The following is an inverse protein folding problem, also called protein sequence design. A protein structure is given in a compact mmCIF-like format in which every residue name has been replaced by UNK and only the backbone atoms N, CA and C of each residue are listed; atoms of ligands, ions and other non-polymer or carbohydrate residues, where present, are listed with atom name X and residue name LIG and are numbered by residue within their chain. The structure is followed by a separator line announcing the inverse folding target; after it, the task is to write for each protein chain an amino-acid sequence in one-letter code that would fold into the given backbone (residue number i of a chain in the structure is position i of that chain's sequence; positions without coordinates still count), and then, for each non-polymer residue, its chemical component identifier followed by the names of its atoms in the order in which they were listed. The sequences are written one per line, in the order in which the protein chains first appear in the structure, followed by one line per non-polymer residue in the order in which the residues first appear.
data_IF_338766617457
#
_entry.id   IF_338766617457
#
_cell.length_a   1.000
_cell.length_b   1.000
_cell.length_c   1.000
_cell.angle_alpha   90.00
_cell.angle_beta   90.00
_cell.angle_gamma   90.00
#
_symmetry.space_group_name_H-M   'P 1'
#
loop_
_entity.id
_entity.type
_entity.pdbx_description
1 polymer ?
#
# COMPACT_ATOMS: atom_id res chain seq x y z
N UNK A 1 5.86 33.46 -2.88
CA UNK A 1 6.28 32.49 -2.11
C UNK A 1 5.36 31.88 -1.64
N UNK A 2 5.46 30.57 -1.89
CA UNK A 2 4.38 29.51 -2.34
C UNK A 2 3.38 29.06 -1.64
N UNK A 3 2.40 29.85 -1.12
CA UNK A 3 0.85 29.58 0.01
C UNK A 3 0.61 28.11 -1.18
N UNK A 4 0.58 26.91 -1.24
CA UNK A 4 0.08 25.85 -1.13
C UNK A 4 0.05 25.23 0.30
N UNK A 5 -0.95 25.60 1.38
CA UNK A 5 -1.37 25.54 2.74
C UNK A 5 -2.83 24.47 2.68
N UNK A 6 -2.15 23.16 1.47
CA UNK A 6 -3.35 21.91 2.15
C UNK A 6 -2.99 21.04 3.08
N UNK A 7 -3.26 22.01 4.08
CA UNK A 7 -3.98 21.07 5.74
C UNK A 7 -4.76 20.04 4.78
N UNK A 8 -4.51 19.37 4.08
CA UNK A 8 -5.20 17.94 3.66
C UNK A 8 -4.81 17.34 4.85
N UNK A 9 -5.44 16.43 5.59
CA UNK A 9 -4.90 15.55 6.58
C UNK A 9 -4.40 14.56 6.12
N UNK A 10 -2.74 14.98 6.85
CA UNK A 10 -1.59 14.26 6.44
C UNK A 10 -2.13 12.79 7.29
N UNK A 11 -1.70 11.68 6.68
CA UNK A 11 -1.58 10.54 6.76
C UNK A 11 -0.13 10.08 7.50
N UNK A 12 0.37 10.26 9.09
CA UNK A 12 1.75 10.00 8.93
C UNK A 12 1.89 8.57 9.24
N UNK A 13 2.92 7.65 8.94
CA UNK A 13 3.49 6.22 9.51
C UNK A 13 4.36 6.54 10.55
N UNK A 14 3.15 5.47 11.36
CA UNK A 14 3.89 5.51 12.95
C UNK A 14 5.34 4.75 13.07
N UNK A 15 5.61 4.03 12.00
CA UNK A 15 6.71 3.63 12.17
C UNK A 15 8.49 4.04 11.51
N UNK A 16 8.16 5.23 10.96
CA UNK A 16 9.00 6.02 10.00
C UNK A 16 8.73 7.24 10.64
N UNK A 17 7.49 7.99 10.74
CA UNK A 17 6.73 9.16 10.48
C UNK A 17 7.07 9.84 8.69
N UNK A 18 6.96 8.72 7.87
CA UNK A 18 6.84 9.19 6.49
C UNK A 18 5.17 9.53 6.38
N UNK A 19 5.01 10.95 5.55
CA UNK A 19 3.69 11.47 5.40
C UNK A 19 3.03 10.81 4.02
N UNK A 20 2.10 10.81 4.14
CA UNK A 20 1.37 9.82 3.30
C UNK A 20 -0.38 11.18 2.85
N UNK A 21 -0.32 11.18 1.44
CA UNK A 21 -1.64 12.09 1.16
C UNK A 21 -2.43 11.34 1.12
N UNK A 22 -2.89 10.46 1.43
CA UNK A 22 -4.15 9.29 1.24
C UNK A 22 -3.93 8.12 2.09
N UNK A 23 -5.28 8.01 2.99
CA UNK A 23 -5.35 7.13 4.08
C UNK A 23 -4.73 5.39 3.37
N UNK A 24 -5.31 5.16 2.30
CA UNK A 24 -4.84 3.68 1.49
C UNK A 24 -2.97 3.46 0.89
N UNK A 25 -2.64 4.64 0.78
CA UNK A 25 -0.90 4.80 0.71
C UNK A 25 -0.33 4.61 1.93
N UNK A 26 -0.97 5.46 3.31
CA UNK A 26 0.06 4.50 4.55
C UNK A 26 -0.61 3.53 4.67
N UNK A 27 -1.71 2.81 4.39
CA UNK A 27 -1.94 1.49 5.43
C UNK A 27 -1.19 0.31 3.88
N UNK A 28 -1.07 0.82 2.72
CA UNK A 28 -0.33 0.05 1.89
C UNK A 28 1.69 0.31 2.53
N UNK A 29 1.89 1.33 3.04
CA UNK A 29 3.19 1.25 3.61
C UNK A 29 3.09 0.79 4.89
N UNK A 30 2.21 1.01 5.61
CA UNK A 30 2.42 0.00 7.09
C UNK A 30 2.75 -1.34 6.68
N UNK A 31 1.85 -2.33 5.48
CA UNK A 31 1.97 -3.44 5.62
C UNK A 31 3.85 -3.81 5.13
N UNK A 32 4.44 -2.99 4.55
CA UNK A 32 5.71 -3.02 4.27
C UNK A 32 6.71 -3.29 5.76
N UNK A 33 6.45 -2.64 7.03
CA UNK A 33 7.51 -2.42 8.00
C UNK A 33 6.57 -3.86 8.65
N UNK A 34 5.09 -4.47 8.64
CA UNK A 34 4.59 -5.32 9.13
C UNK A 34 5.12 -7.43 8.11
N UNK A 35 5.27 -6.68 7.11
CA UNK A 35 5.67 -7.67 5.98
C UNK A 35 3.86 -8.21 5.98
N UNK A 36 3.05 -7.82 6.20
CA UNK A 36 1.62 -8.26 5.84
C UNK A 36 1.28 -8.30 4.17
N UNK A 37 1.06 -9.54 3.90
CA UNK A 37 0.50 -9.27 2.43
C UNK A 37 -0.97 -9.75 2.71
N UNK A 38 -1.57 -9.16 2.79
CA UNK A 38 -3.49 -9.30 2.71
C UNK A 38 -3.80 -9.81 1.53
N UNK A 39 -3.17 -10.12 0.41
CA UNK A 39 -3.97 -10.13 -1.07
C UNK A 39 -3.02 -11.20 -1.75
N UNK A 40 -3.63 -12.62 -1.64
CA UNK A 40 -2.92 -13.63 -1.76
C UNK A 40 -3.53 -14.15 -3.59
N UNK A 41 -2.74 -14.80 -4.51
CA UNK A 41 -3.25 -14.97 -5.61
C UNK A 41 -4.14 -16.40 -5.75
N UNK A 42 -5.11 -15.87 -6.04
CA UNK A 42 -6.47 -17.01 -6.39
C UNK A 42 -5.97 -18.05 -7.65
N UNK A 43 -5.23 -17.49 -8.42
CA UNK A 43 -4.74 -18.51 -8.92
C UNK A 43 -4.30 -20.13 -7.87
N UNK A 44 -4.61 -21.51 -8.29
CA UNK A 44 -4.46 -22.62 -8.03
C UNK A 44 -3.05 -23.02 -8.09
N UNK A 45 -2.38 -23.65 -6.95
CA UNK A 45 -0.83 -24.07 -7.17
C UNK A 45 0.23 -22.43 -7.04
N UNK A 46 -0.41 -21.23 -7.10
CA UNK A 46 0.69 -19.99 -7.19
C UNK A 46 1.01 -19.56 -5.99
N UNK A 47 0.39 -19.69 -4.62
CA UNK A 47 0.76 -19.31 -3.83
C UNK A 47 1.33 -17.90 -3.36
N UNK A 48 1.69 -16.72 -4.39
CA UNK A 48 2.60 -15.41 -4.27
C UNK A 48 1.12 -14.63 -3.50
N UNK A 49 1.49 -13.97 -2.65
CA UNK A 49 1.10 -12.91 -1.91
C UNK A 49 1.65 -11.76 -2.12
N UNK A 50 1.04 -10.55 -1.88
CA UNK A 50 1.00 -9.58 -2.33
C UNK A 50 0.53 -8.26 -1.05
N UNK A 51 1.07 -6.99 -0.89
CA UNK A 51 1.20 -5.90 0.13
C UNK A 51 -0.11 -4.97 -0.81
N UNK A 52 -0.29 -5.21 -2.09
CA UNK A 52 -1.27 -3.95 -2.89
C UNK A 52 -2.21 -4.84 -3.76
N UNK A 53 -3.18 -4.36 -3.72
CA UNK A 53 -4.41 -5.37 -4.35
C UNK A 53 -4.14 -5.33 -6.03
N UNK A 54 -3.39 -3.63 -6.50
CA UNK A 54 -3.32 -3.71 -7.64
C UNK A 54 -1.99 -4.51 -8.63
N UNK A 55 -1.44 -4.65 -7.76
CA UNK A 55 -0.02 -5.52 -8.00
C UNK A 55 -0.05 -6.82 -8.18
N UNK A 56 -1.35 -7.67 -7.05
CA UNK A 56 -1.77 -8.95 -6.99
C UNK A 56 -3.01 -8.83 -8.11
N UNK A 57 -3.47 -8.35 -8.79
CA UNK A 57 -3.98 -8.33 -10.11
C UNK A 57 -3.95 -8.16 -11.25
N UNK A 58 -2.75 -7.24 -11.25
CA UNK A 58 -1.59 -7.19 -12.15
C UNK A 58 -1.41 -8.62 -12.55
N UNK A 59 -0.49 -9.38 -11.73
CA UNK A 59 0.15 -10.78 -11.35
C UNK A 59 -0.87 -11.44 -12.01
N UNK A 60 -2.04 -11.69 -11.35
CA UNK A 60 -3.31 -12.96 -11.33
C UNK A 60 -3.58 -12.37 -13.08
N UNK A 61 -3.80 -11.36 -13.88
CA UNK A 61 -4.19 -11.36 -15.26
C UNK A 61 -2.59 -11.63 -16.10
N UNK A 62 -1.63 -12.23 -15.92
CA UNK A 62 -0.70 -12.57 -16.56
C UNK A 62 -0.28 -14.10 -16.41
N UNK A 63 -1.16 -14.74 -15.87
CA UNK A 63 -0.91 -16.11 -15.46
C UNK A 63 -1.64 -16.81 -16.55
#
# INVERSE_FOLDING_TARGET
MDGTGRDGKRHTCVHCGKRFNRPSSLKIHVNTHTGAKPFECPHPGCGRQFNVSSNMRRHYRNH
#
